data_IF_543542029647
#
_entry.id   IF_543542029647
#
_cell.length_a   1.000
_cell.length_b   1.000
_cell.length_c   1.000
_cell.angle_alpha   90.00
_cell.angle_beta   90.00
_cell.angle_gamma   90.00
#
_symmetry.space_group_name_H-M   'P 1'
#
loop_
_entity.id
_entity.type
_entity.pdbx_description
1 polymer ?
#
# COMPACT_ATOMS: atom_id res chain seq x y z
N UNK A 1 -20.76 0.06 41.85
CA UNK A 1 -22.04 1.05 41.37
C UNK A 1 -22.09 1.23 39.95
N UNK A 2 -23.67 0.79 39.70
CA UNK A 2 -23.52 0.65 38.50
C UNK A 2 -23.85 2.27 37.89
N UNK A 3 -22.95 2.35 36.79
CA UNK A 3 -22.95 3.97 35.89
C UNK A 3 -24.39 3.94 35.11
N UNK A 4 -24.69 5.26 35.12
CA UNK A 4 -26.36 5.59 34.77
C UNK A 4 -26.28 5.21 33.19
N UNK A 5 -27.56 4.92 32.46
CA UNK A 5 -27.44 4.59 31.40
C UNK A 5 -27.08 5.78 30.64
N UNK A 6 -26.23 5.54 29.46
CA UNK A 6 -25.37 6.30 28.83
C UNK A 6 -26.38 6.25 27.47
N UNK A 7 -27.19 7.41 26.89
CA UNK A 7 -28.25 7.36 25.51
C UNK A 7 -27.23 7.36 24.49
N UNK A 8 -25.87 7.02 24.29
CA UNK A 8 -24.60 7.10 23.10
C UNK A 8 -24.12 5.68 23.16
N UNK A 9 -24.16 5.05 22.49
CA UNK A 9 -23.89 3.56 21.96
C UNK A 9 -22.28 4.15 21.87
N UNK A 10 -21.18 3.46 22.30
CA UNK A 10 -20.16 3.37 21.99
C UNK A 10 -19.97 2.29 20.96
N UNK A 11 -19.00 2.57 19.90
CA UNK A 11 -18.63 1.73 18.93
C UNK A 11 -17.21 1.78 18.46
N UNK A 12 -15.93 1.20 18.50
CA UNK A 12 -15.06 0.66 17.87
C UNK A 12 -15.06 0.30 16.93
N UNK A 13 -14.58 1.15 15.92
CA UNK A 13 -13.93 1.08 14.31
C UNK A 13 -13.19 1.08 14.13
N UNK A 14 -12.61 0.04 13.10
CA UNK A 14 -10.80 0.15 12.44
C UNK A 14 -10.83 0.47 10.94
N UNK A 15 -10.15 1.35 10.35
CA UNK A 15 -9.54 1.50 9.39
C UNK A 15 -8.65 0.53 9.28
N UNK A 16 -8.70 -0.46 8.52
CA UNK A 16 -7.60 -1.07 7.92
C UNK A 16 -7.18 -1.27 6.31
N UNK A 17 -5.65 -0.14 6.31
CA UNK A 17 -4.81 0.10 5.29
C UNK A 17 -3.43 -1.06 5.32
N UNK A 18 -3.71 -1.24 3.66
CA UNK A 18 -2.86 -2.00 3.30
C UNK A 18 -2.11 -0.97 2.37
N UNK A 19 -0.62 -1.05 2.71
CA UNK A 19 0.15 0.48 1.98
C UNK A 19 0.86 0.14 0.96
N UNK A 20 1.29 0.89 -0.13
CA UNK A 20 1.37 0.74 -1.23
C UNK A 20 2.60 -0.26 -1.17
N UNK A 21 3.00 -1.53 -2.02
CA UNK A 21 3.96 -2.22 -1.84
C UNK A 21 5.37 -2.23 -3.60
N UNK A 22 4.76 -1.58 -4.01
CA UNK A 22 5.12 -0.92 -5.25
C UNK A 22 5.16 0.96 -5.10
N UNK A 23 6.33 1.56 -5.98
CA UNK A 23 5.93 2.86 -6.16
C UNK A 23 5.43 3.19 -7.14
N UNK A 24 4.56 4.89 -6.99
CA UNK A 24 3.95 5.60 -7.89
C UNK A 24 4.41 5.71 -9.23
N UNK A 25 4.16 5.67 -10.44
CA UNK A 25 4.33 6.02 -11.87
C UNK A 25 4.85 7.53 -11.14
N UNK A 26 6.00 8.06 -12.07
CA UNK A 26 6.08 9.24 -11.90
C UNK A 26 5.66 9.81 -13.08
N UNK A 27 4.90 11.14 -12.68
CA UNK A 27 4.62 12.12 -13.76
C UNK A 27 5.37 12.35 -14.67
N UNK A 28 5.12 13.23 -16.32
CA UNK A 28 5.75 13.33 -17.06
C UNK A 28 6.82 14.66 -16.78
N UNK A 29 6.45 15.41 -15.49
CA UNK A 29 7.37 16.42 -15.14
C UNK A 29 8.25 16.21 -14.12
N UNK A 30 7.93 14.88 -13.73
CA UNK A 30 9.35 14.23 -12.31
C UNK A 30 10.00 13.43 -13.59
N UNK A 31 9.65 13.04 -14.67
CA UNK A 31 10.70 11.96 -15.50
C UNK A 31 11.33 13.33 -16.46
N UNK A 32 10.94 14.47 -16.67
CA UNK A 32 11.79 15.28 -17.11
C UNK A 32 13.06 15.69 -16.07
N UNK A 33 12.60 16.21 -15.04
CA UNK A 33 13.37 16.37 -14.02
C UNK A 33 14.26 15.06 -13.19
N UNK A 34 13.91 13.88 -13.86
CA UNK A 34 14.87 13.01 -13.30
C UNK A 34 15.77 13.12 -14.09
N UNK A 35 15.75 13.06 -15.44
CA UNK A 35 16.68 13.19 -17.06
C UNK A 35 17.52 13.84 -16.64
N UNK A 36 17.33 15.41 -16.05
CA UNK A 36 17.49 16.65 -16.20
C UNK A 36 18.75 16.12 -14.90
N UNK A 37 18.27 15.63 -13.49
CA UNK A 37 19.02 15.41 -12.70
C UNK A 37 20.29 14.01 -12.71
N UNK A 38 19.81 13.16 -13.80
CA UNK A 38 20.77 12.44 -14.13
C UNK A 38 21.67 13.25 -15.00
N UNK A 39 21.59 13.93 -16.01
CA UNK A 39 22.25 14.86 -17.23
C UNK A 39 23.52 15.69 -15.78
N UNK A 40 22.74 16.13 -14.89
CA UNK A 40 23.78 17.10 -13.76
C UNK A 40 24.57 16.39 -12.96
N UNK A 41 24.19 15.04 -12.89
CA UNK A 41 24.91 14.27 -12.18
C UNK A 41 26.14 13.39 -12.95
N UNK A 42 25.94 13.48 -14.07
CA UNK A 42 27.13 12.79 -14.99
C UNK A 42 28.15 13.62 -15.26
N UNK A 43 27.30 15.24 -15.67
CA UNK A 43 28.61 16.47 -16.05
C UNK A 43 29.66 16.59 -14.88
N UNK A 44 28.76 16.52 -13.49
CA UNK A 44 29.32 16.65 -12.56
C UNK A 44 30.32 15.76 -11.88
N UNK A 45 29.61 14.70 -12.29
CA UNK A 45 31.10 13.54 -11.86
C UNK A 45 32.16 13.16 -11.84
N UNK A 46 32.81 12.49 -11.70
CA UNK A 46 34.33 12.61 -11.88
C UNK A 46 34.21 10.62 -12.71
N UNK A 47 34.90 10.17 -13.30
CA UNK A 47 34.96 9.14 -14.26
C UNK A 47 35.47 7.93 -13.63
N UNK A 48 34.49 6.67 -13.38
CA UNK A 48 33.95 5.95 -12.86
C UNK A 48 35.67 4.50 -13.69
N UNK A 49 35.65 3.81 -12.32
CA UNK A 49 36.70 2.65 -12.61
C UNK A 49 36.33 1.76 -13.89
N UNK A 50 34.90 1.91 -14.14
CA UNK A 50 34.15 0.82 -15.68
C UNK A 50 34.90 1.80 -17.04
N UNK A 51 34.88 3.26 -16.43
CA UNK A 51 34.98 4.38 -17.60
C UNK A 51 36.53 4.34 -18.25
N UNK A 52 37.19 4.05 -16.81
CA UNK A 52 38.52 4.91 -17.27
C UNK A 52 38.97 3.37 -17.62
N UNK A 53 38.38 2.13 -17.32
CA UNK A 53 39.08 1.18 -18.10
C UNK A 53 38.79 1.16 -19.49
N UNK A 54 37.36 1.34 -19.78
CA UNK A 54 36.75 1.56 -20.73
C UNK A 54 37.86 2.52 -22.20
N UNK A 55 38.42 3.49 -21.97
CA UNK A 55 39.32 4.46 -22.25
C UNK A 55 40.50 3.97 -22.35
N UNK A 56 41.30 3.36 -21.66
CA UNK A 56 42.28 2.68 -21.87
C UNK A 56 42.45 0.85 -22.73
N UNK A 57 41.40 0.48 -22.45
CA UNK A 57 41.32 -0.61 -23.64
C UNK A 57 40.82 0.04 -25.22
N UNK A 58 40.04 1.29 -25.22
CA UNK A 58 40.06 1.47 -26.68
C UNK A 58 41.17 2.22 -27.15
N UNK A 59 42.44 3.19 -26.62
CA UNK A 59 43.48 3.52 -27.04
C UNK A 59 44.10 2.57 -27.21
N UNK A 60 44.61 1.09 -26.76
CA UNK A 60 45.18 0.36 -27.01
C UNK A 60 44.84 -0.24 -27.88
N UNK A 61 43.72 -0.50 -28.37
CA UNK A 61 43.20 -1.02 -29.83
C UNK A 61 43.38 -0.13 -30.78
N UNK A 62 43.09 0.77 -30.97
CA UNK A 62 43.42 2.41 -31.56
C UNK A 62 44.88 2.49 -31.80
N UNK A 63 45.91 1.80 -30.56
CA UNK A 63 47.71 2.41 -31.13
C UNK A 63 47.66 0.59 -31.71
N UNK A 64 47.53 0.01 -31.22
CA UNK A 64 47.39 -2.07 -31.79
C UNK A 64 46.94 -1.69 -33.51
N UNK A 65 46.05 -0.86 -33.75
CA UNK A 65 45.47 -0.70 -35.32
C UNK A 65 46.09 0.24 -35.97
N UNK A 66 47.11 1.12 -35.39
CA UNK A 66 47.90 2.20 -36.13
C UNK A 66 49.56 1.33 -36.72
N UNK A 67 49.83 0.84 -35.38
CA UNK A 67 51.10 -0.47 -35.20
C UNK A 67 51.32 -1.71 -35.88
N UNK A 68 51.08 -1.27 -37.43
CA UNK A 68 51.38 -2.77 -38.66
C UNK A 68 52.42 -3.70 -38.22
N UNK A 69 52.64 -3.85 -36.79
CA UNK A 69 53.63 -4.48 -36.24
C UNK A 69 53.11 -5.19 -34.72
N UNK A 70 52.99 -6.78 -34.93
CA UNK A 70 52.23 -7.60 -33.56
C UNK A 70 53.51 -7.47 -32.23
N UNK A 71 53.24 -7.16 -31.79
CA UNK A 71 54.08 -7.12 -30.37
C UNK A 71 53.96 -7.89 -29.38
N UNK A 72 54.17 -9.10 -28.89
CA UNK A 72 53.49 -9.70 -27.96
C UNK A 72 54.05 -9.46 -26.42
N UNK A 73 53.37 -8.49 -26.42
CA UNK A 73 53.20 -8.32 -25.09
C UNK A 73 51.73 -8.95 -24.05
N UNK A 74 52.04 -9.77 -23.28
CA UNK A 74 51.65 -11.15 -22.97
C UNK A 74 50.99 -10.36 -21.31
N UNK A 75 49.31 -10.26 -21.19
CA UNK A 75 48.96 -10.26 -20.33
C UNK A 75 47.36 -9.63 -20.64
N UNK A 76 46.82 -10.53 -21.38
CA UNK A 76 45.30 -9.81 -21.97
C UNK A 76 44.22 -10.57 -21.14
N UNK A 77 43.76 -9.24 -20.28
CA UNK A 77 42.71 -9.05 -19.76
C UNK A 77 42.20 -10.03 -21.02
N UNK A 78 41.63 -11.24 -20.02
CA UNK A 78 40.34 -12.36 -21.44
C UNK A 78 39.08 -11.36 -21.42
N UNK A 79 38.38 -10.50 -20.78
CA UNK A 79 36.95 -9.97 -20.76
C UNK A 79 37.43 -8.32 -21.00
N UNK A 80 37.10 -7.84 -22.34
CA UNK A 80 36.68 -6.21 -22.55
C UNK A 80 35.47 -5.92 -21.18
N UNK A 81 35.92 -4.83 -20.95
CA UNK A 81 34.53 -3.67 -20.72
C UNK A 81 33.58 -3.97 -21.73
N UNK A 82 33.45 -3.87 -22.96
CA UNK A 82 32.07 -4.01 -23.88
C UNK A 82 31.74 -5.24 -23.45
N UNK A 83 32.55 -6.59 -23.82
CA UNK A 83 32.16 -8.12 -23.67
C UNK A 83 31.44 -8.39 -22.32
N UNK A 84 32.12 -7.12 -20.98
CA UNK A 84 31.12 -7.43 -20.02
C UNK A 84 30.06 -6.59 -20.08
N UNK A 85 29.67 -5.26 -21.16
CA UNK A 85 28.55 -4.79 -20.98
C UNK A 85 27.25 -5.76 -21.47
N UNK A 86 28.05 -6.60 -22.66
CA UNK A 86 27.00 -7.11 -23.49
C UNK A 86 26.75 -8.30 -22.04
N UNK A 87 27.29 -8.48 -21.78
CA UNK A 87 26.96 -9.80 -20.27
C UNK A 87 25.72 -9.52 -19.67
N UNK A 88 25.83 -8.50 -19.33
CA UNK A 88 24.66 -7.67 -18.09
C UNK A 88 23.88 -7.69 -18.83
N UNK A 89 23.62 -7.05 -20.65
CA UNK A 89 22.43 -6.61 -21.33
C UNK A 89 21.85 -7.66 -21.33
N UNK A 90 22.68 -9.28 -21.83
CA UNK A 90 21.72 -10.43 -22.04
C UNK A 90 21.38 -10.78 -20.29
N UNK A 91 22.13 -10.76 -19.14
CA UNK A 91 21.04 -11.19 -18.23
C UNK A 91 20.06 -10.33 -18.11
N UNK A 92 20.31 -9.34 -18.02
CA UNK A 92 19.00 -7.97 -18.00
C UNK A 92 17.92 -8.67 -18.91
N UNK A 93 17.96 -8.86 -20.62
CA UNK A 93 17.23 -9.98 -21.39
C UNK A 93 16.35 -11.12 -21.04
N UNK A 94 16.90 -11.51 -20.29
CA UNK A 94 17.02 -12.97 -19.73
C UNK A 94 15.95 -13.31 -18.61
N UNK A 95 15.75 -11.77 -17.57
CA UNK A 95 15.05 -11.59 -16.29
C UNK A 95 13.87 -10.87 -17.18
N UNK A 96 12.88 -11.57 -16.62
CA UNK A 96 11.35 -11.17 -16.73
C UNK A 96 10.86 -10.63 -15.49
N UNK A 97 10.74 -9.10 -15.01
CA UNK A 97 9.89 -8.60 -13.89
C UNK A 97 8.71 -8.86 -13.72
N UNK A 98 8.05 -9.27 -12.77
CA UNK A 98 6.89 -9.39 -12.69
C UNK A 98 5.77 -7.75 -12.97
N UNK A 99 5.12 -8.32 -13.35
CA UNK A 99 4.24 -7.63 -14.10
C UNK A 99 3.70 -6.36 -12.87
N UNK A 100 3.93 -5.18 -12.92
CA UNK A 100 3.59 -3.84 -11.89
C UNK A 100 1.44 -4.36 -11.82
N UNK A 101 1.35 -4.23 -12.68
CA UNK A 101 -0.65 -4.51 -13.17
C UNK A 101 -0.31 -5.83 -13.03
N UNK A 102 -1.74 -6.40 -12.09
CA UNK A 102 -1.65 -7.98 -11.70
C UNK A 102 -3.28 -8.11 -12.37
N UNK A 103 -3.87 -9.43 -12.43
CA UNK A 103 -4.55 -10.11 -13.31
C UNK A 103 -5.81 -9.61 -12.25
N UNK A 104 -5.69 -9.41 -11.10
CA UNK A 104 -6.79 -8.58 -9.89
C UNK A 104 -7.45 -7.07 -10.57
N UNK A 105 -6.21 -6.74 -10.96
CA UNK A 105 -6.22 -5.04 -11.65
C UNK A 105 -7.05 -5.54 -13.19
N UNK A 106 -6.70 -6.24 -14.07
CA UNK A 106 -7.48 -6.30 -15.01
C UNK A 106 -8.74 -6.78 -14.88
N UNK A 107 -9.40 -8.01 -14.06
CA UNK A 107 -10.86 -8.04 -14.11
C UNK A 107 -11.50 -7.11 -12.85
N UNK A 108 -11.04 -6.34 -12.41
CA UNK A 108 -11.50 -5.31 -11.66
C UNK A 108 -11.76 -6.61 -10.28
N UNK A 109 -11.32 -7.22 -9.79
CA UNK A 109 -11.24 -8.07 -8.56
C UNK A 109 -11.07 -7.34 -7.00
N UNK A 110 -12.57 -7.06 -6.93
CA UNK A 110 -12.50 -6.00 -5.37
C UNK A 110 -12.02 -7.44 -3.81
N UNK A 111 -12.01 -7.67 -4.43
CA UNK A 111 -11.78 -9.21 -3.06
C UNK A 111 -10.53 -9.37 -2.68
N UNK A 112 -9.68 -9.16 -3.92
CA UNK A 112 -8.20 -9.86 -3.84
C UNK A 112 -6.93 -8.15 -3.43
N UNK A 113 -6.13 -8.55 -2.54
CA UNK A 113 -5.12 -7.76 -2.00
C UNK A 113 -4.14 -7.56 -2.97
N UNK A 114 -3.69 -7.99 -3.97
CA UNK A 114 -2.83 -8.17 -4.81
C UNK A 114 -3.35 -6.97 -6.01
N UNK A 115 -4.90 -6.54 -6.20
CA UNK A 115 -5.12 -5.06 -6.60
C UNK A 115 -4.70 -3.76 -6.19
N UNK A 116 -3.99 -3.20 -7.37
CA UNK A 116 -3.57 -1.57 -7.03
C UNK A 116 -2.39 -1.82 -6.00
N UNK A 117 -1.71 -2.26 -6.44
CA UNK A 117 -0.34 -2.27 -5.73
C UNK A 117 0.41 -1.17 -5.39
N UNK A 118 0.33 -0.38 -6.26
CA UNK A 118 0.81 1.22 -6.42
C UNK A 118 -0.12 2.23 -5.17
N UNK A 119 -1.21 1.71 -4.25
CA UNK A 119 -2.00 2.78 -4.12
C UNK A 119 -2.30 2.46 -2.53
N UNK A 120 -2.92 2.65 -1.55
CA UNK A 120 -3.34 2.42 -0.26
C UNK A 120 -4.93 1.75 -0.82
N UNK A 121 -5.12 0.48 0.20
CA UNK A 121 -6.09 -0.15 -0.06
C UNK A 121 -6.80 -0.48 1.20
N UNK A 122 -8.22 -0.05 1.18
CA UNK A 122 -9.03 -0.06 2.57
C UNK A 122 -9.89 -1.01 2.51
N UNK A 123 -10.26 -1.73 4.07
CA UNK A 123 -11.49 -2.77 3.75
C UNK A 123 -12.53 -1.89 4.39
N UNK A 124 -13.62 -2.32 3.56
CA UNK A 124 -14.57 -2.43 3.63
C UNK A 124 -15.46 -3.47 4.09
N UNK A 125 -16.42 -3.48 5.24
CA UNK A 125 -17.38 -4.83 5.22
C UNK A 125 -18.77 -4.44 4.74
N UNK A 126 -19.83 -5.53 4.47
CA UNK A 126 -21.40 -5.68 4.46
C UNK A 126 -21.59 -5.55 6.08
N UNK A 127 -22.32 -4.70 6.45
CA UNK A 127 -22.85 -5.01 7.81
C UNK A 127 -24.29 -4.65 7.75
N UNK A 128 -24.98 -5.23 8.07
CA UNK A 128 -26.37 -5.48 8.53
C UNK A 128 -27.00 -4.23 9.55
N UNK A 129 -27.39 -3.16 9.11
CA UNK A 129 -28.03 -2.43 10.22
C UNK A 129 -29.28 -2.09 10.02
N UNK A 130 -30.05 -2.63 10.95
CA UNK A 130 -31.37 -2.69 11.02
C UNK A 130 -32.04 -3.70 9.72
N UNK A 131 -32.94 -3.13 8.90
CA UNK A 131 -33.09 -3.83 7.54
C UNK A 131 -32.55 -3.31 6.42
N UNK A 132 -31.73 -2.77 6.39
CA UNK A 132 -30.50 -1.88 5.46
C UNK A 132 -28.99 -2.60 5.99
N UNK A 133 -27.77 -3.20 4.29
CA UNK A 133 -26.94 -3.57 4.40
C UNK A 133 -26.45 -2.40 3.97
N UNK A 134 -25.68 -1.90 4.66
CA UNK A 134 -24.80 -1.09 4.39
C UNK A 134 -23.09 -1.20 4.54
N UNK A 135 -22.75 -0.72 3.78
CA UNK A 135 -20.91 -0.38 3.29
C UNK A 135 -20.20 0.15 4.71
N UNK A 136 -19.85 -0.37 5.31
CA UNK A 136 -18.97 0.06 6.70
C UNK A 136 -17.65 -0.46 7.00
N UNK A 137 -16.53 0.63 8.06
CA UNK A 137 -15.68 0.35 8.39
C UNK A 137 -15.82 -1.35 9.17
N UNK A 138 -15.36 -1.85 9.48
CA UNK A 138 -15.28 -3.33 10.45
C UNK A 138 -15.26 -2.14 11.89
N UNK A 139 -16.56 -2.69 12.69
CA UNK A 139 -16.96 -2.17 13.66
C UNK A 139 -17.88 -2.81 14.91
N UNK A 140 -17.28 -2.96 16.27
CA UNK A 140 -18.50 -3.40 17.11
C UNK A 140 -18.27 -2.66 18.92
N UNK A 141 -19.56 -3.11 19.26
CA UNK A 141 -19.84 -2.21 20.14
C UNK A 141 -18.80 -2.58 21.68
N UNK A 142 -18.58 -1.74 22.58
CA UNK A 142 -17.72 -1.38 23.33
C UNK A 142 -18.60 -2.45 24.22
N UNK A 143 -17.53 -3.40 25.16
CA UNK A 143 -17.91 -3.71 26.51
C UNK A 143 -17.20 -3.33 27.89
N UNK A 144 -18.10 -3.29 28.54
CA UNK A 144 -16.91 -2.71 29.75
C UNK A 144 -16.15 -3.52 30.46
N UNK A 145 -14.96 -3.41 30.60
CA UNK A 145 -13.44 -3.47 31.03
C UNK A 145 -12.49 -3.98 29.74
N UNK A 146 -12.98 -3.53 28.62
CA UNK A 146 -12.32 -3.49 27.53
C UNK A 146 -11.65 -2.07 27.12
N UNK A 147 -10.46 -1.84 26.45
CA UNK A 147 -10.32 -0.25 25.86
C UNK A 147 -10.91 -0.44 25.01
N UNK A 148 -10.71 1.32 23.88
CA UNK A 148 -11.15 1.71 22.68
C UNK A 148 -10.90 0.73 21.63
N UNK A 149 -9.45 0.77 21.96
CA UNK A 149 -8.61 0.16 20.86
C UNK A 149 -8.94 -1.89 21.22
N UNK A 150 -8.62 -2.49 22.12
CA UNK A 150 -9.26 -3.82 22.16
C UNK A 150 -10.59 -4.58 21.82
N UNK A 151 -11.73 -2.92 21.61
CA UNK A 151 -12.94 -3.46 20.98
C UNK A 151 -12.39 -3.56 19.34
N UNK A 152 -11.59 -2.65 19.00
CA UNK A 152 -11.06 -2.64 17.68
C UNK A 152 -10.26 -3.62 16.57
N UNK A 153 -9.59 -4.09 18.17
CA UNK A 153 -8.94 -5.94 17.56
C UNK A 153 -9.71 -6.66 17.54
N UNK A 154 -10.64 -6.75 18.60
CA UNK A 154 -11.87 -7.82 18.34
C UNK A 154 -13.20 -7.92 17.51
N UNK A 155 -13.41 -6.30 16.85
CA UNK A 155 -14.05 -6.32 15.88
C UNK A 155 -12.94 -6.54 14.73
N UNK A 156 -11.96 -6.80 14.27
CA UNK A 156 -10.99 -7.27 13.22
C UNK A 156 -11.03 -8.84 13.50
N UNK A 157 -10.95 -9.35 13.97
CA UNK A 157 -10.94 -10.85 14.91
C UNK A 157 -12.00 -11.03 14.36
N UNK A 158 -13.36 -10.28 14.35
CA UNK A 158 -14.71 -10.90 14.40
C UNK A 158 -14.94 -11.20 12.95
N UNK A 159 -14.22 -10.10 11.89
CA UNK A 159 -14.73 -9.91 10.55
C UNK A 159 -13.54 -10.65 9.56
N UNK A 160 -12.26 -10.71 10.22
CA UNK A 160 -10.93 -11.13 9.14
C UNK A 160 -10.45 -12.48 10.05
N UNK A 161 -10.94 -12.89 11.26
CA UNK A 161 -10.53 -14.43 11.47
C UNK A 161 -9.18 -13.62 12.52
N UNK A 162 -8.47 -14.73 13.11
CA UNK A 162 -7.39 -14.73 14.03
C UNK A 162 -6.20 -14.27 13.01
N UNK A 163 -5.99 -15.14 12.31
CA UNK A 163 -4.82 -15.07 11.32
C UNK A 163 -3.91 -13.64 10.76
N UNK A 164 -4.98 -12.66 10.75
CA UNK A 164 -5.18 -11.05 10.05
C UNK A 164 -4.01 -10.43 10.85
N UNK A 165 -2.39 -10.57 10.71
CA UNK A 165 -2.01 -9.45 11.77
C UNK A 165 -1.92 -8.09 11.13
N UNK A 166 -2.25 -7.16 12.11
CA UNK A 166 -3.00 -5.70 11.86
C UNK A 166 -1.89 -5.32 13.03
N UNK A 167 -1.18 -4.32 12.89
CA UNK A 167 -0.54 -3.31 13.06
C UNK A 167 -1.27 -2.08 13.62
N UNK A 168 -1.76 -1.89 14.73
CA UNK A 168 -2.40 -0.74 15.54
C UNK A 168 -1.74 0.41 15.36
N UNK A 169 -1.89 2.16 14.82
CA UNK A 169 -1.55 2.98 15.24
C UNK A 169 -2.09 3.53 16.25
N UNK A 170 -1.25 3.84 17.43
CA UNK A 170 -1.61 4.16 18.75
C UNK A 170 -2.91 3.51 19.49
N UNK A 171 -3.25 4.63 20.39
CA UNK A 171 -4.13 4.15 21.86
C UNK A 171 -5.18 5.77 21.07
N UNK A 172 -4.74 6.26 20.42
CA UNK A 172 -5.96 8.11 20.02
C UNK A 172 -6.91 7.54 19.21
N UNK A 173 -8.29 7.58 18.85
CA UNK A 173 -8.94 7.19 17.50
C UNK A 173 -8.73 8.45 16.64
N UNK A 174 -8.35 7.69 15.41
CA UNK A 174 -7.96 9.31 14.62
C UNK A 174 -9.23 10.32 13.99
N UNK A 175 -10.73 9.44 14.41
CA UNK A 175 -11.64 10.18 13.64
C UNK A 175 -12.75 9.68 14.55
N UNK A 176 -13.95 10.76 14.46
CA UNK A 176 -15.00 9.99 15.49
C UNK A 176 -16.51 10.65 14.39
N UNK A 177 -17.15 9.82 14.38
CA UNK A 177 -18.79 10.15 13.61
C UNK A 177 -19.84 9.19 14.44
N UNK A 178 -20.69 10.67 14.81
CA UNK A 178 -21.47 10.44 15.86
C UNK A 178 -22.89 10.62 14.96
N UNK A 179 -24.19 9.13 14.97
CA UNK A 179 -25.39 9.59 14.23
C UNK A 179 -26.43 9.35 15.14
N UNK A 180 -27.80 9.55 15.04
CA UNK A 180 -28.30 9.40 15.48
C UNK A 180 -29.17 8.38 14.91
N UNK A 181 -30.17 7.24 15.72
CA UNK A 181 -30.76 6.26 15.07
C UNK A 181 -31.63 6.81 14.50
N UNK A 182 -32.15 6.35 13.88
CA UNK A 182 -34.08 6.40 13.10
C UNK A 182 -35.04 6.78 13.95
N UNK A 183 -36.11 7.62 14.28
CA UNK A 183 -37.48 7.92 15.40
C UNK A 183 -37.60 6.18 15.34
N UNK A 184 -37.42 5.67 14.72
CA UNK A 184 -38.37 4.35 15.01
C UNK A 184 -37.56 3.19 15.86
N UNK A 185 -36.41 3.23 16.16
CA UNK A 185 -35.42 2.66 17.13
C UNK A 185 -35.29 3.29 18.38
N UNK A 186 -35.64 4.52 18.22
CA UNK A 186 -35.26 5.87 19.31
C UNK A 186 -35.65 5.55 20.53
N UNK A 187 -35.01 4.95 21.64
CA UNK A 187 -35.34 4.32 23.64
C UNK A 187 -34.94 5.93 24.10
N UNK A 188 -35.48 6.13 24.93
CA UNK A 188 -34.79 7.23 25.86
C UNK A 188 -33.22 6.57 26.72
N UNK A 189 -32.88 5.91 26.53
CA UNK A 189 -31.89 4.89 26.72
C UNK A 189 -30.45 4.88 25.52
N UNK A 190 -31.32 4.71 24.49
CA UNK A 190 -30.66 5.00 22.95
C UNK A 190 -30.79 5.58 22.07
N UNK A 191 -30.30 6.71 22.31
CA UNK A 191 -30.36 8.17 21.49
C UNK A 191 -29.13 7.73 19.77
N UNK A 192 -28.57 7.49 20.03
CA UNK A 192 -27.60 7.33 18.83
C UNK A 192 -26.17 6.73 19.41
N UNK A 193 -25.51 6.02 18.03
CA UNK A 193 -23.69 5.69 18.36
C UNK A 193 -22.97 6.75 18.39
N UNK A 194 -21.99 6.58 18.70
CA UNK A 194 -20.49 7.31 18.34
C UNK A 194 -19.53 6.33 18.16
N UNK A 195 -18.67 6.31 16.85
CA UNK A 195 -18.15 5.52 16.48
C UNK A 195 -16.82 6.05 16.31
N UNK A 196 -15.86 5.48 17.06
CA UNK A 196 -14.69 6.07 16.79
C UNK A 196 -13.35 5.06 16.24
N UNK A 197 -12.82 5.93 15.26
CA UNK A 197 -12.12 5.21 14.30
C UNK A 197 -10.45 4.85 14.76
N UNK A 198 -10.13 3.43 14.67
CA UNK A 198 -8.39 3.58 14.46
C UNK A 198 -7.72 2.90 13.58
N UNK A 199 -6.40 3.68 13.25
CA UNK A 199 -6.08 3.07 12.00
C UNK A 199 -5.06 1.90 12.31
N UNK A 200 -5.23 1.10 11.17
CA UNK A 200 -4.28 -0.16 11.52
C UNK A 200 -3.68 -0.23 9.77
N UNK A 201 -2.05 -1.02 9.98
CA UNK A 201 -1.73 -1.52 9.01
C UNK A 201 -1.50 -2.48 8.84
N UNK A 202 -2.22 -3.17 7.70
CA UNK A 202 -2.07 -5.10 7.41
C UNK A 202 -0.49 -5.52 7.11
N UNK A 203 0.04 -6.20 8.15
CA UNK A 203 1.22 -6.99 7.48
C UNK A 203 1.03 -8.03 6.91
N UNK A 204 0.18 -9.09 7.09
CA UNK A 204 0.03 -10.01 6.51
C UNK A 204 0.14 -10.00 4.83
N UNK A 205 0.43 -11.25 4.56
CA UNK A 205 0.61 -10.78 2.87
C UNK A 205 -0.49 -11.47 2.66
N UNK A 206 -1.21 -11.87 3.17
CA UNK A 206 -2.29 -12.87 2.18
C UNK A 206 -3.52 -13.14 3.14
N UNK A 207 -4.68 -13.15 2.96
CA UNK A 207 -5.96 -12.97 3.58
C UNK A 207 -6.84 -14.71 3.10
N UNK A 208 -6.20 -15.36 2.12
CA UNK A 208 -6.50 -16.89 1.56
C UNK A 208 -7.24 -17.69 2.67
N UNK A 209 -6.36 -17.62 3.85
CA UNK A 209 -6.96 -18.80 5.12
C UNK A 209 -7.75 -18.36 6.06
N UNK A 210 -8.55 -16.97 6.17
CA UNK A 210 -9.36 -16.22 6.80
C UNK A 210 -10.22 -17.41 6.14
N UNK A 211 -11.54 -17.72 6.79
CA UNK A 211 -12.77 -18.20 7.21
C UNK A 211 -13.62 -16.49 6.72
N UNK A 212 -13.36 -15.54 6.27
CA UNK A 212 -14.31 -14.58 5.67
C UNK A 212 -15.46 -14.68 5.95
N UNK A 213 -15.73 -14.81 7.23
CA UNK A 213 -17.36 -14.64 7.66
C UNK A 213 -18.38 -13.42 6.59
N UNK A 214 -18.28 -12.36 6.34
CA UNK A 214 -18.75 -11.89 5.59
C UNK A 214 -18.24 -11.18 4.10
N UNK A 215 -19.26 -10.84 2.90
CA UNK A 215 -19.14 -9.86 2.31
C UNK A 215 -17.54 -8.57 2.49
N UNK A 216 -16.87 -8.79 2.46
CA UNK A 216 -15.91 -7.81 2.25
C UNK A 216 -14.88 -7.17 0.69
N UNK A 217 -14.61 -5.63 1.18
CA UNK A 217 -14.35 -5.08 0.02
C UNK A 217 -12.93 -4.42 0.01
N UNK A 218 -11.90 -4.31 -0.93
CA UNK A 218 -10.69 -3.64 -0.39
C UNK A 218 -10.85 -2.37 -2.25
N UNK A 219 -10.67 -1.17 -1.56
CA UNK A 219 -11.42 0.21 -1.70
C UNK A 219 -10.39 0.75 -1.93
N UNK A 220 -10.07 1.88 -2.73
CA UNK A 220 -8.57 3.05 -2.99
C UNK A 220 -9.69 4.23 -2.42
N UNK A 221 -9.48 5.08 -1.95
CA UNK A 221 -9.93 6.34 -1.23
C UNK A 221 -10.85 7.24 -2.83
N UNK A 222 -10.38 6.95 -4.21
CA UNK A 222 -11.16 7.62 -4.99
C UNK A 222 -12.47 6.61 -5.07
N UNK A 223 -12.46 5.51 -5.06
CA UNK A 223 -13.80 4.62 -5.42
C UNK A 223 -14.73 4.42 -3.63
N UNK A 224 -14.07 5.15 -2.74
CA UNK A 224 -15.13 5.11 -1.22
C UNK A 224 -15.97 5.69 -1.65
N UNK A 225 -16.24 6.78 -2.23
CA UNK A 225 -17.41 7.35 -2.54
C UNK A 225 -18.69 6.62 -2.92
N UNK A 226 -18.67 5.80 -4.35
CA UNK A 226 -19.59 5.12 -4.36
C UNK A 226 -20.22 3.96 -3.23
N UNK A 227 -19.41 4.07 -2.15
CA UNK A 227 -19.62 2.63 -1.18
C UNK A 227 -20.67 3.60 -0.28
N UNK A 228 -19.96 4.60 0.76
CA UNK A 228 -20.03 5.07 1.50
C UNK A 228 -20.76 6.76 1.50
N UNK A 229 -21.58 6.65 2.98
CA UNK A 229 -22.56 7.61 2.71
C UNK A 229 -21.68 8.91 2.73
N UNK A 230 -22.37 9.89 2.39
CA UNK A 230 -21.66 11.53 1.79
C UNK A 230 -21.04 11.94 3.43
N UNK A 231 -21.90 11.70 4.63
CA UNK A 231 -21.77 12.69 5.85
C UNK A 231 -20.58 11.36 6.49
N UNK A 232 -20.49 10.42 6.51
CA UNK A 232 -19.59 9.47 6.98
C UNK A 232 -18.23 9.46 6.28
N UNK A 233 -18.47 9.63 4.78
CA UNK A 233 -17.18 9.61 3.43
C UNK A 233 -16.77 10.87 4.22
N UNK A 234 -17.03 11.54 4.12
CA UNK A 234 -16.13 13.41 4.86
C UNK A 234 -15.50 13.71 6.25
N UNK A 235 -15.61 12.13 7.23
CA UNK A 235 -15.48 12.20 8.24
C UNK A 235 -13.95 11.44 7.94
N UNK A 236 -14.52 10.09 7.70
CA UNK A 236 -13.41 9.13 6.69
C UNK A 236 -12.38 9.78 6.18
N UNK A 237 -12.31 10.44 5.18
CA UNK A 237 -11.50 11.35 4.22
C UNK A 237 -10.83 12.15 4.98
N UNK A 238 -11.33 12.41 6.41
CA UNK A 238 -10.18 13.29 6.64
C UNK A 238 -9.12 13.28 7.94
N UNK A 239 -9.20 11.79 7.62
CA UNK A 239 -7.66 10.93 8.77
C UNK A 239 -7.42 10.16 7.69
N UNK A 240 -7.73 9.68 6.53
CA UNK A 240 -6.78 9.04 5.15
C UNK A 240 -6.06 10.27 4.66
N UNK A 241 -4.68 9.12 4.84
CA UNK A 241 -3.78 9.53 4.09
C UNK A 241 -3.44 8.94 2.82
N UNK A 242 -3.28 10.25 1.67
CA UNK A 242 -3.29 9.81 0.17
C UNK A 242 -1.65 9.72 0.39
#
# INVERSE_FOLDING_TARGET
TAAAPRPWRLFGAMCLLRLPRITQPLEKEEEEMAALMGQIELEKSHYSDHEIRKLEEEEQLRKRKESLYDDETTGKTVIMAQDLEDKWEQKLQRFKAAPRITDADKNNNRTSLNRRLDSNLMLLVKQKIGNQKLWLLPQAEWQPGETLRSTAERAMATFLGDHVQAKILGNAPSGIYKYKFPRAIRTEDNLGAKVFFFKAFLQSSDLSQAELKKDYLWVTKDELGDYLKPEYLKKVSGFLLD
#
